data_IF_961021954808
#
_entry.id   IF_961021954808
#
_cell.length_a   1.000
_cell.length_b   1.000
_cell.length_c   1.000
_cell.angle_alpha   90.00
_cell.angle_beta   90.00
_cell.angle_gamma   90.00
#
_symmetry.space_group_name_H-M   'P 1'
#
loop_
_entity.id
_entity.type
_entity.pdbx_description
1 polymer ?
#
# COMPACT_ATOMS: atom_id res chain seq x y z
N UNK A 1 -35.23 49.62 -49.09
CA UNK A 1 -36.44 50.22 -48.43
C UNK A 1 -37.84 49.31 -48.27
N UNK A 2 -38.64 49.04 -47.33
CA UNK A 2 -39.83 48.14 -46.98
C UNK A 2 -39.99 47.79 -46.09
N UNK A 3 -40.88 48.82 -45.07
CA UNK A 3 -41.21 48.68 -43.59
C UNK A 3 -42.73 48.12 -43.44
N UNK A 4 -42.67 46.67 -42.28
CA UNK A 4 -43.87 46.79 -42.19
C UNK A 4 -43.83 46.03 -40.61
N UNK A 5 -44.07 46.96 -39.42
CA UNK A 5 -45.22 47.49 -38.61
C UNK A 5 -46.06 46.32 -37.87
N UNK A 6 -45.97 46.18 -36.76
CA UNK A 6 -47.27 45.55 -35.55
C UNK A 6 -47.54 44.39 -35.61
N UNK A 7 -47.41 43.70 -34.80
CA UNK A 7 -48.82 43.52 -33.80
C UNK A 7 -48.24 42.71 -32.02
N UNK A 8 -48.73 43.98 -31.50
CA UNK A 8 -48.04 43.33 -30.07
C UNK A 8 -49.79 42.59 -29.33
N UNK A 9 -49.50 41.51 -29.00
CA UNK A 9 -50.57 40.38 -28.25
C UNK A 9 -50.17 40.48 -26.77
N UNK A 10 -50.46 40.66 -25.87
CA UNK A 10 -50.72 40.03 -24.22
C UNK A 10 -51.10 39.02 -24.28
N UNK A 11 -50.65 37.91 -23.89
CA UNK A 11 -50.74 36.89 -23.03
C UNK A 11 -50.32 36.46 -21.99
N UNK A 12 -51.23 36.32 -20.93
CA UNK A 12 -50.83 36.14 -19.58
C UNK A 12 -50.39 34.41 -19.21
N UNK A 13 -49.82 34.48 -18.23
CA UNK A 13 -49.01 33.27 -18.32
C UNK A 13 -50.34 32.04 -17.29
N UNK A 14 -50.35 30.96 -17.80
CA UNK A 14 -50.84 29.59 -17.42
C UNK A 14 -49.76 28.69 -17.19
N UNK A 15 -49.34 28.75 -15.72
CA UNK A 15 -48.54 27.66 -15.38
C UNK A 15 -48.87 26.46 -14.77
N UNK A 16 -48.46 25.52 -15.56
CA UNK A 16 -49.03 24.00 -15.33
C UNK A 16 -47.74 23.51 -14.44
N UNK A 17 -47.97 23.45 -13.61
CA UNK A 17 -47.30 22.79 -12.45
C UNK A 17 -46.95 21.11 -12.59
N UNK A 18 -45.92 20.97 -13.67
CA UNK A 18 -45.42 19.50 -13.59
C UNK A 18 -45.23 18.68 -12.61
N UNK A 19 -45.73 17.66 -11.89
CA UNK A 19 -44.86 16.94 -10.67
C UNK A 19 -43.26 16.73 -10.93
N UNK A 20 -42.75 16.65 -10.32
CA UNK A 20 -41.38 16.54 -10.03
C UNK A 20 -41.13 14.99 -10.03
N UNK A 21 -41.35 14.22 -10.74
CA UNK A 21 -40.67 12.95 -9.85
C UNK A 21 -39.01 12.57 -9.47
N UNK A 22 -38.87 12.75 -8.49
CA UNK A 22 -37.55 12.59 -7.99
C UNK A 22 -37.63 11.32 -7.68
N UNK A 23 -36.77 10.96 -8.52
CA UNK A 23 -36.21 9.76 -8.74
C UNK A 23 -35.38 9.50 -7.53
N UNK A 24 -35.61 8.82 -6.73
CA UNK A 24 -34.79 8.30 -5.33
C UNK A 24 -33.26 8.03 -6.22
N UNK A 25 -32.47 8.51 -6.37
CA UNK A 25 -31.44 7.92 -6.63
C UNK A 25 -31.23 7.23 -4.94
N UNK A 26 -30.68 6.03 -5.12
CA UNK A 26 -30.51 4.77 -4.15
C UNK A 26 -29.22 5.80 -4.47
N UNK A 27 -28.31 6.20 -3.66
CA UNK A 27 -26.71 5.97 -3.63
C UNK A 27 -26.22 4.92 -3.48
N UNK A 28 -25.31 4.53 -4.00
CA UNK A 28 -24.79 3.20 -4.17
C UNK A 28 -24.36 2.73 -2.69
N UNK A 29 -24.65 1.77 -1.77
CA UNK A 29 -24.18 1.91 -0.39
C UNK A 29 -22.74 1.82 -0.10
N UNK A 30 -22.74 2.36 0.96
CA UNK A 30 -21.18 2.01 1.58
C UNK A 30 -21.17 1.06 1.24
N UNK A 31 -20.23 0.36 0.35
CA UNK A 31 -19.02 -0.46 0.68
C UNK A 31 -17.65 0.19 1.78
N UNK A 32 -18.89 -0.32 3.07
CA UNK A 32 -17.79 -0.41 4.19
C UNK A 32 -16.90 -1.44 3.68
N UNK A 33 -15.54 -1.00 3.10
CA UNK A 33 -14.43 -1.57 2.73
C UNK A 33 -13.94 -2.26 4.72
N UNK A 34 -14.63 -3.91 4.66
CA UNK A 34 -14.61 -4.78 5.71
C UNK A 34 -12.87 -4.70 5.74
N UNK A 35 -12.42 -3.46 6.21
CA UNK A 35 -10.65 -3.94 6.73
C UNK A 35 -10.59 -5.01 7.80
N UNK A 36 -10.39 -6.08 6.71
CA UNK A 36 -9.66 -7.34 7.43
C UNK A 36 -9.02 -6.75 8.60
N UNK A 37 -9.40 -7.01 9.64
CA UNK A 37 -8.31 -6.78 10.95
C UNK A 37 -6.83 -7.41 10.82
N UNK A 38 -6.37 -6.83 10.81
CA UNK A 38 -4.57 -7.47 10.62
C UNK A 38 -4.47 -8.68 11.81
N UNK A 39 -4.48 -9.90 11.06
CA UNK A 39 -3.92 -10.69 12.21
C UNK A 39 -2.88 -11.29 12.41
N UNK A 40 -2.57 -10.86 14.12
CA UNK A 40 -1.39 -11.17 14.83
C UNK A 40 -0.98 -12.51 14.58
N UNK A 41 0.00 -12.49 13.25
CA UNK A 41 1.10 -13.40 12.84
C UNK A 41 0.93 -14.24 11.85
N UNK A 42 2.39 -13.89 10.93
CA UNK A 42 3.24 -15.06 10.59
C UNK A 42 4.41 -14.55 10.35
N UNK A 43 4.70 -13.28 9.69
CA UNK A 43 6.03 -13.23 9.22
C UNK A 43 6.47 -11.66 9.17
N UNK A 44 7.56 -11.64 9.14
CA UNK A 44 8.03 -9.86 9.25
C UNK A 44 9.36 -9.71 8.93
N UNK A 45 9.59 -8.48 7.60
CA UNK A 45 10.36 -7.84 8.47
C UNK A 45 10.53 -6.52 9.85
N UNK A 46 12.20 -6.75 9.73
CA UNK A 46 12.25 -5.67 11.17
C UNK A 46 13.32 -4.65 10.58
N UNK A 47 13.18 -3.60 10.91
CA UNK A 47 14.47 -2.62 10.25
C UNK A 47 15.08 -2.19 11.76
N UNK A 48 16.55 -3.05 11.54
CA UNK A 48 17.47 -2.59 12.65
C UNK A 48 18.55 -1.69 12.35
N UNK A 49 18.62 -1.19 11.53
CA UNK A 49 20.06 -0.04 10.80
C UNK A 49 19.70 1.35 11.23
N UNK A 50 20.07 2.12 10.43
CA UNK A 50 20.09 3.53 11.01
C UNK A 50 19.48 4.44 10.08
N UNK A 51 18.57 3.58 8.98
CA UNK A 51 17.62 4.53 7.69
C UNK A 51 16.32 4.07 7.57
N UNK A 52 15.61 4.79 7.06
CA UNK A 52 14.19 4.15 6.22
C UNK A 52 14.92 2.81 5.41
N UNK A 53 14.11 1.70 6.25
CA UNK A 53 14.37 0.59 5.19
C UNK A 53 12.63 0.44 3.69
N UNK A 54 12.70 0.41 2.54
CA UNK A 54 11.94 0.34 1.44
C UNK A 54 11.37 -1.17 1.73
N UNK A 55 10.17 -1.34 1.96
CA UNK A 55 9.25 -3.04 2.57
C UNK A 55 8.51 -3.12 1.25
N UNK A 56 7.97 -4.06 1.26
CA UNK A 56 7.58 -4.63 -0.34
C UNK A 56 6.35 -5.44 0.30
N UNK A 57 5.16 -5.42 0.35
CA UNK A 57 4.43 -6.02 0.77
C UNK A 57 4.23 -7.62 0.05
N UNK A 58 3.77 -7.59 -1.37
CA UNK A 58 3.77 -8.97 -1.96
C UNK A 58 5.04 -8.80 -3.28
N UNK A 59 5.21 -9.85 -3.50
CA UNK A 59 6.55 -9.80 -4.39
C UNK A 59 5.89 -10.25 -5.87
N UNK A 60 5.29 -9.12 -6.39
CA UNK A 60 4.94 -9.43 -8.05
C UNK A 60 5.98 -8.87 -8.92
N UNK A 61 6.82 -9.66 -9.09
CA UNK A 61 7.92 -9.40 -10.25
C UNK A 61 8.55 -10.33 -11.17
N UNK A 62 8.90 -9.87 -12.34
CA UNK A 62 9.70 -11.12 -13.18
C UNK A 62 10.84 -11.08 -12.63
N UNK A 63 11.52 -11.87 -12.29
CA UNK A 63 13.41 -11.34 -12.13
C UNK A 63 13.57 -10.93 -11.20
N UNK A 64 14.76 -9.99 -10.68
CA UNK A 64 14.75 -9.42 -9.40
C UNK A 64 14.25 -8.31 -9.37
N UNK A 65 13.32 -7.95 -10.04
CA UNK A 65 12.74 -6.40 -10.10
C UNK A 65 11.19 -6.77 -9.34
N UNK A 66 10.74 -6.29 -8.82
CA UNK A 66 9.36 -5.85 -8.40
C UNK A 66 8.43 -5.05 -9.80
N UNK A 67 7.66 -5.46 -9.29
CA UNK A 67 6.49 -4.79 -10.72
C UNK A 67 6.09 -3.28 -10.52
N UNK A 68 6.17 -2.99 -8.98
CA UNK A 68 4.90 -1.37 -8.93
C UNK A 68 5.78 -0.70 -8.12
N UNK A 69 7.21 -0.55 -8.63
CA UNK A 69 8.02 0.87 -8.57
C UNK A 69 9.11 0.40 -7.34
N UNK A 70 9.98 1.01 -6.77
CA UNK A 70 11.01 0.60 -5.91
C UNK A 70 10.72 -0.42 -4.39
N UNK A 71 9.56 -0.14 -4.48
CA UNK A 71 8.72 -0.62 -2.76
C UNK A 71 7.87 0.06 -2.28
N UNK A 72 6.32 -0.46 -1.52
CA UNK A 72 5.35 0.17 -1.12
C UNK A 72 5.29 0.92 0.19
N UNK A 73 6.25 0.91 0.99
CA UNK A 73 6.09 1.55 2.18
C UNK A 73 7.89 1.50 2.84
N UNK A 74 7.94 2.88 2.99
CA UNK A 74 8.78 2.87 4.25
C UNK A 74 8.77 2.65 5.54
N UNK A 75 9.33 1.64 6.38
CA UNK A 75 9.84 1.28 7.50
C UNK A 75 10.87 1.74 8.04
N UNK A 76 10.21 2.95 9.11
CA UNK A 76 10.99 3.26 10.14
C UNK A 76 12.33 2.36 10.37
N UNK A 77 13.33 3.08 11.36
CA UNK A 77 13.96 2.58 11.98
C UNK A 77 13.89 1.98 13.47
N UNK A 78 14.08 0.79 13.62
CA UNK A 78 13.30 0.30 15.26
C UNK A 78 12.30 -0.18 14.73
N UNK A 79 11.17 -0.54 13.57
CA UNK A 79 10.23 -0.78 13.50
C UNK A 79 10.13 -1.90 12.63
N UNK A 80 8.77 -2.65 12.77
CA UNK A 80 8.17 -3.74 12.18
C UNK A 80 7.17 -3.85 10.96
N UNK A 81 7.26 -4.94 9.79
CA UNK A 81 5.94 -4.80 9.32
C UNK A 81 4.72 -5.24 9.81
N UNK A 82 4.73 -5.95 10.66
CA UNK A 82 3.95 -6.89 11.50
C UNK A 82 2.69 -6.06 12.04
N UNK A 83 1.82 -6.22 12.09
CA UNK A 83 0.42 -6.28 12.76
C UNK A 83 0.50 -5.24 14.40
N UNK A 84 1.50 -6.51 15.49
CA UNK A 84 1.69 -5.95 16.00
C UNK A 84 2.35 -5.09 16.76
N UNK A 85 2.91 -4.37 15.62
CA UNK A 85 3.79 -3.22 15.77
C UNK A 85 2.73 -2.10 14.93
N UNK A 86 1.96 -2.30 14.46
CA UNK A 86 1.12 -0.96 14.25
C UNK A 86 1.31 -0.75 12.77
N UNK A 87 2.62 -1.18 11.80
CA UNK A 87 2.31 -1.17 10.83
C UNK A 87 1.05 -1.71 10.08
N UNK A 88 0.52 -2.87 10.36
CA UNK A 88 -0.79 -3.48 9.65
C UNK A 88 -0.22 -4.05 8.83
N UNK A 89 0.93 -4.97 8.34
CA UNK A 89 1.06 -5.98 7.63
C UNK A 89 0.67 -7.17 8.07
N UNK A 90 -0.12 -8.33 7.72
CA UNK A 90 0.20 -9.79 7.82
C UNK A 90 1.15 -10.52 7.54
N UNK A 91 2.26 -9.56 6.64
CA UNK A 91 3.31 -9.91 5.72
C UNK A 91 3.86 -9.20 5.18
N UNK A 92 5.06 -9.48 4.94
CA UNK A 92 6.60 -8.80 4.31
C UNK A 92 7.43 -9.38 2.81
N UNK A 93 7.32 -9.44 2.01
CA UNK A 93 7.77 -10.58 1.03
C UNK A 93 9.30 -10.18 -0.13
N UNK A 94 9.32 -8.53 0.08
CA UNK A 94 10.92 -7.93 0.10
C UNK A 94 11.23 -6.96 0.98
N UNK A 95 12.11 -6.12 0.14
CA UNK A 95 12.87 -5.11 1.17
C UNK A 95 13.90 -4.13 -0.42
N UNK A 96 13.86 -3.04 -0.10
CA UNK A 96 14.55 -2.30 -0.94
C UNK A 96 15.37 -1.55 0.04
N UNK A 97 16.85 -1.25 -0.57
CA UNK A 97 18.40 -0.76 0.42
C UNK A 97 18.23 0.55 -0.76
N UNK A 98 18.46 1.86 0.00
CA UNK A 98 18.68 2.55 -0.97
C UNK A 98 19.90 2.46 -1.37
N UNK A 99 20.06 3.53 -2.31
CA UNK A 99 21.67 3.42 -2.69
C UNK A 99 23.04 4.22 -2.14
N UNK A 100 24.25 3.53 -2.27
CA UNK A 100 24.61 4.00 -1.04
C UNK A 100 24.51 3.12 0.23
N UNK A 101 24.02 2.94 0.26
CA UNK A 101 23.45 1.47 1.82
C UNK A 101 23.92 0.20 0.98
N UNK A 102 24.05 -0.40 2.25
CA UNK A 102 24.50 -2.17 2.41
C UNK A 102 23.46 -2.69 3.40
N UNK A 103 23.16 -3.85 3.45
CA UNK A 103 22.32 -4.39 4.64
C UNK A 103 22.94 -5.78 4.81
N UNK A 104 23.08 -5.90 6.40
CA UNK A 104 23.65 -7.21 6.86
C UNK A 104 21.93 -7.78 7.03
N UNK A 105 21.67 -9.22 7.00
CA UNK A 105 20.59 -9.54 6.62
C UNK A 105 20.51 -10.90 7.60
N UNK A 106 19.72 -10.91 8.69
CA UNK A 106 19.87 -11.76 9.74
C UNK A 106 18.15 -12.46 9.78
N UNK A 107 18.22 -14.11 10.19
CA UNK A 107 17.11 -15.01 10.39
C UNK A 107 17.35 -15.29 11.52
N UNK A 108 15.73 -15.51 12.12
CA UNK A 108 15.88 -16.47 13.01
C UNK A 108 15.98 -17.91 12.80
N UNK A 109 16.80 -19.19 13.58
CA UNK A 109 16.39 -20.40 12.95
C UNK A 109 15.22 -21.03 13.83
N UNK A 110 15.34 -22.79 13.33
CA UNK A 110 14.02 -23.34 13.86
C UNK A 110 13.70 -23.24 15.29
N UNK A 111 14.63 -22.81 16.04
CA UNK A 111 15.02 -22.53 17.70
C UNK A 111 14.42 -21.10 18.09
N UNK A 112 14.38 -19.78 17.07
CA UNK A 112 14.22 -18.78 17.53
C UNK A 112 15.17 -18.05 17.13
N UNK A 113 16.68 -18.64 17.02
CA UNK A 113 17.90 -17.98 17.60
C UNK A 113 18.29 -16.86 16.33
N UNK A 114 18.38 -15.74 16.18
CA UNK A 114 19.08 -15.14 15.32
C UNK A 114 19.80 -15.34 14.99
N UNK A 115 20.56 -15.77 13.20
CA UNK A 115 21.41 -15.95 12.55
C UNK A 115 21.74 -15.20 11.61
N UNK A 116 23.32 -14.90 11.39
CA UNK A 116 23.56 -14.08 9.84
C UNK A 116 23.16 -14.80 8.47
N UNK A 117 22.45 -14.34 7.77
CA UNK A 117 21.88 -14.48 6.95
C UNK A 117 22.75 -14.49 5.80
N UNK A 118 22.79 -12.76 5.05
CA UNK A 118 23.71 -12.63 3.60
C UNK A 118 24.10 -10.94 4.44
N UNK A 119 24.74 -10.51 3.16
CA UNK A 119 24.96 -9.27 3.08
C UNK A 119 24.56 -8.95 1.76
N UNK A 120 23.69 -7.96 1.79
CA UNK A 120 23.32 -7.42 0.48
C UNK A 120 23.68 -5.98 0.11
N UNK A 121 23.62 -5.99 -1.47
CA UNK A 121 23.95 -4.54 -1.65
C UNK A 121 22.86 -3.81 -2.02
N UNK A 122 23.34 -2.61 -2.37
CA UNK A 122 21.64 -1.45 -2.98
C UNK A 122 21.15 -2.10 -4.13
N UNK A 123 19.75 -1.69 -3.82
CA UNK A 123 18.29 -2.31 -4.77
C UNK A 123 17.20 -3.36 -4.00
N UNK A 124 16.68 -3.85 -4.99
CA UNK A 124 15.53 -4.61 -4.05
C UNK A 124 15.81 -6.57 -4.11
N UNK A 125 15.19 -7.07 -2.84
CA UNK A 125 15.51 -8.61 -2.63
C UNK A 125 14.38 -8.73 -2.33
N UNK A 126 13.88 -10.04 -2.94
CA UNK A 126 13.10 -11.15 -2.16
C UNK A 126 13.15 -11.58 -0.80
N UNK A 127 12.16 -11.36 -0.21
CA UNK A 127 12.62 -12.02 1.30
C UNK A 127 13.20 -13.67 1.01
N UNK A 128 14.00 -14.57 1.26
CA UNK A 128 13.96 -16.00 0.98
C UNK A 128 13.33 -16.87 1.49
N UNK A 129 12.67 -17.42 1.06
CA UNK A 129 11.53 -18.50 1.86
C UNK A 129 12.25 -19.64 2.32
N UNK A 130 12.49 -20.33 4.05
CA UNK A 130 13.09 -20.95 4.26
C UNK A 130 12.27 -22.30 4.85
N UNK A 131 11.14 -21.70 4.11
CA UNK A 131 10.04 -23.19 4.71
C UNK A 131 8.87 -23.42 5.37
N UNK A 132 9.25 -22.21 6.45
CA UNK A 132 8.78 -22.46 7.79
C UNK A 132 7.63 -21.64 7.91
N UNK A 133 6.46 -22.15 9.45
CA UNK A 133 5.31 -21.11 9.09
C UNK A 133 5.82 -20.14 10.16
N UNK A 134 6.57 -19.75 10.30
CA UNK A 134 6.75 -18.64 10.55
C UNK A 134 8.43 -17.70 10.38
N UNK A 135 8.43 -16.73 9.55
CA UNK A 135 10.18 -16.29 9.35
C UNK A 135 9.97 -14.63 10.17
N UNK A 136 11.14 -14.47 10.82
CA UNK A 136 11.53 -12.77 11.07
C UNK A 136 12.86 -13.04 10.47
N UNK A 137 12.61 -11.62 9.93
CA UNK A 137 14.00 -11.01 9.17
C UNK A 137 14.09 -9.82 9.85
N UNK A 138 15.27 -9.54 10.07
CA UNK A 138 16.26 -8.29 10.50
C UNK A 138 17.08 -7.52 9.40
N UNK A 139 16.62 -6.77 8.89
CA UNK A 139 17.47 -6.13 7.79
C UNK A 139 17.79 -4.86 8.76
N UNK A 140 19.58 -4.64 8.80
CA UNK A 140 20.37 -3.58 9.11
C UNK A 140 20.93 -3.13 8.34
N UNK A 141 20.32 -2.29 7.59
CA UNK A 141 21.02 -1.01 6.62
C UNK A 141 21.91 -0.20 6.78
N UNK A 142 23.28 -0.37 6.55
CA UNK A 142 24.52 0.50 6.86
C UNK A 142 24.70 1.20 5.45
N UNK A 143 25.92 2.34 6.02
CA UNK A 143 26.73 2.99 4.69
C UNK A 143 27.76 2.31 4.42
N UNK A 144 27.55 1.56 2.84
CA UNK A 144 28.94 1.40 1.65
C UNK A 144 29.08 2.45 1.48
#
# INVERSE_FOLDING_TARGET
MKYRRRLTILAVPVAASLPFGVGASAAPGDSSSSASACAPGTSYISNQGDVGLGVIFEWEGYGNSYAEGPYDRVLPVGQRTDCAAGFGWPFADGYYIGNGFCAVVRTTDSSGRWRYYDDVLTGQAPRPDLGRSFERWEINPYRC
#
